data_IF_557481486135
#
_entry.id   IF_557481486135
#
_cell.length_a   1.000
_cell.length_b   1.000
_cell.length_c   1.000
_cell.angle_alpha   90.00
_cell.angle_beta   90.00
_cell.angle_gamma   90.00
#
_symmetry.space_group_name_H-M   'P 1'
#
loop_
_entity.id
_entity.type
_entity.pdbx_description
1 polymer ?
#
# COMPACT_ATOMS: atom_id res chain seq x y z
N UNK A 1 -1.20 4.27 -6.06
CA UNK A 1 -1.67 2.70 -6.74
C UNK A 1 -1.30 3.03 -8.48
N UNK A 2 -2.52 4.03 -8.90
CA UNK A 2 -2.68 4.10 -10.23
C UNK A 2 -1.02 4.09 -11.22
N UNK A 3 -0.57 5.21 -10.55
CA UNK A 3 0.56 5.78 -11.30
C UNK A 3 1.80 4.73 -11.74
N UNK A 4 1.87 3.84 -10.27
CA UNK A 4 2.59 2.80 -10.20
C UNK A 4 2.33 1.37 -11.15
N UNK A 5 1.09 1.09 -11.39
CA UNK A 5 0.49 0.33 -11.79
C UNK A 5 0.94 0.97 -13.68
N UNK A 6 0.66 2.48 -13.90
CA UNK A 6 0.96 2.62 -15.23
C UNK A 6 2.14 2.16 -15.89
N UNK A 7 2.93 3.00 -14.73
CA UNK A 7 4.75 2.38 -15.13
C UNK A 7 4.67 1.02 -15.23
N UNK A 8 4.83 0.11 -14.32
CA UNK A 8 4.21 -0.98 -14.80
C UNK A 8 3.84 -1.72 -15.86
N UNK A 9 2.60 -1.44 -16.18
CA UNK A 9 1.94 -1.96 -17.68
C UNK A 9 2.81 -1.48 -18.80
N UNK A 10 3.69 0.12 -18.58
CA UNK A 10 4.72 0.23 -19.83
C UNK A 10 5.88 -0.13 -19.86
N UNK A 11 6.62 -0.20 -18.70
CA UNK A 11 7.67 -0.68 -18.73
C UNK A 11 7.38 -2.47 -19.56
N UNK A 12 6.50 -3.23 -18.96
CA UNK A 12 6.32 -4.63 -19.82
C UNK A 12 5.68 -4.95 -20.99
N UNK A 13 5.18 -3.09 -21.60
CA UNK A 13 4.47 -3.49 -23.01
C UNK A 13 2.58 -3.54 -23.20
N UNK A 14 2.06 -3.71 -21.75
CA UNK A 14 0.81 -3.90 -21.86
C UNK A 14 -0.42 -2.91 -21.56
N UNK A 15 -1.60 -2.61 -21.42
CA UNK A 15 -2.28 -1.82 -21.17
C UNK A 15 -2.32 -2.01 -19.66
N UNK A 16 -2.58 -1.15 -18.78
CA UNK A 16 -2.97 -0.65 -17.19
C UNK A 16 -4.13 -1.34 -17.07
N UNK A 17 -5.26 -1.48 -18.13
CA UNK A 17 -6.49 -2.26 -17.53
C UNK A 17 -6.18 -3.85 -17.84
N UNK A 18 -5.20 -4.31 -17.76
CA UNK A 18 -4.64 -5.45 -17.60
C UNK A 18 -4.42 -5.97 -16.04
N UNK A 19 -3.74 -4.79 -15.49
CA UNK A 19 -3.91 -4.99 -13.83
C UNK A 19 -5.18 -4.44 -13.22
N UNK A 20 -5.11 -5.39 -12.02
CA UNK A 20 -6.10 -5.09 -11.01
C UNK A 20 -5.90 -4.86 -9.53
N UNK A 21 -6.13 -4.11 -8.94
CA UNK A 21 -6.09 -4.24 -7.09
C UNK A 21 -7.29 -3.93 -6.51
N UNK A 22 -7.40 -4.02 -5.48
CA UNK A 22 -8.18 -4.09 -4.63
C UNK A 22 -8.75 -2.90 -3.81
N UNK A 23 -7.75 -2.02 -4.20
CA UNK A 23 -8.13 -0.58 -3.54
C UNK A 23 -6.74 0.62 -3.95
N UNK A 24 -7.20 1.36 -3.65
CA UNK A 24 -5.99 2.59 -3.89
C UNK A 24 -5.40 3.11 -2.56
N UNK A 25 -4.11 3.09 -2.53
CA UNK A 25 -3.20 3.54 -1.17
C UNK A 25 -2.84 5.36 -1.49
N UNK A 26 -2.35 5.52 -0.28
CA UNK A 26 -1.67 6.58 -0.03
C UNK A 26 -0.57 6.99 -0.80
N UNK A 27 -0.51 7.97 -1.84
CA UNK A 27 0.84 8.42 -2.72
C UNK A 27 1.89 9.20 -1.66
N UNK A 28 2.08 9.31 -0.54
CA UNK A 28 2.77 9.76 0.19
C UNK A 28 2.91 9.09 1.44
N UNK A 29 3.53 8.19 1.47
CA UNK A 29 4.21 6.85 2.44
C UNK A 29 4.79 5.83 1.69
N UNK A 30 5.27 4.45 2.33
CA UNK A 30 5.79 3.64 1.96
C UNK A 30 4.36 2.65 2.24
N UNK A 31 4.22 2.40 0.48
CA UNK A 31 2.80 1.30 1.02
C UNK A 31 2.79 -0.20 0.05
N UNK A 32 2.24 -1.09 0.52
CA UNK A 32 2.42 -2.51 0.03
C UNK A 32 0.94 -2.64 -0.02
N UNK A 33 0.53 -3.81 -1.04
CA UNK A 33 -0.63 -3.90 -1.50
C UNK A 33 -0.25 -4.89 -3.11
N UNK A 34 -1.48 -6.34 -2.54
CA UNK A 34 -1.59 -6.80 -4.02
C UNK A 34 -1.88 -6.17 -5.71
N UNK A 35 -1.29 -6.44 -6.30
CA UNK A 35 -1.35 -6.14 -7.68
C UNK A 35 -2.08 -7.62 -8.74
N UNK A 36 -3.04 -7.91 -9.11
CA UNK A 36 -3.21 -8.83 -10.03
C UNK A 36 -2.95 -8.43 -11.93
N UNK A 37 -2.40 -9.15 -12.54
CA UNK A 37 -2.08 -9.03 -13.90
C UNK A 37 -2.84 -10.00 -15.40
N UNK A 38 -3.26 -9.63 -15.85
CA UNK A 38 -4.34 -10.70 -16.39
C UNK A 38 -3.08 -11.31 -17.79
N UNK A 39 -3.18 -12.69 -17.71
CA UNK A 39 -2.06 -13.30 -18.56
C UNK A 39 -0.36 -12.48 -18.70
N UNK A 40 -0.26 -12.37 -17.87
CA UNK A 40 1.60 -11.91 -17.75
C UNK A 40 2.31 -12.86 -16.96
N UNK A 41 3.13 -13.37 -17.72
CA UNK A 41 4.23 -13.98 -17.56
C UNK A 41 5.08 -13.88 -16.21
N UNK A 42 5.58 -14.07 -15.20
CA UNK A 42 6.19 -13.72 -14.26
C UNK A 42 7.49 -13.66 -14.94
N UNK A 43 8.50 -14.30 -15.76
CA UNK A 43 9.77 -13.71 -16.32
C UNK A 43 9.57 -12.47 -17.13
N UNK A 44 8.34 -12.36 -18.03
CA UNK A 44 8.13 -10.89 -18.55
C UNK A 44 8.32 -9.92 -17.38
N UNK A 45 7.62 -9.97 -16.04
CA UNK A 45 7.55 -9.03 -15.37
C UNK A 45 8.97 -8.92 -14.75
N UNK A 46 9.92 -10.21 -14.69
CA UNK A 46 10.95 -10.44 -13.58
C UNK A 46 11.93 -9.27 -15.04
N UNK A 47 12.19 -9.52 -16.40
CA UNK A 47 13.14 -8.54 -17.37
C UNK A 47 13.28 -7.12 -17.32
N UNK A 48 11.44 -6.86 -16.61
CA UNK A 48 11.02 -5.41 -17.16
C UNK A 48 11.82 -4.17 -15.90
N UNK A 49 11.97 -5.40 -14.88
CA UNK A 49 12.91 -4.50 -13.50
C UNK A 49 14.08 -3.89 -14.13
N UNK A 50 14.28 -4.38 -15.40
CA UNK A 50 16.01 -3.68 -15.77
C UNK A 50 15.55 -2.39 -16.60
N UNK A 51 14.04 -2.69 -17.36
CA UNK A 51 13.75 -1.21 -18.44
C UNK A 51 14.24 0.00 -17.75
N UNK A 52 14.63 0.58 -18.96
CA UNK A 52 15.56 2.00 -18.68
C UNK A 52 14.22 3.02 -18.30
N UNK A 53 12.62 2.89 -17.78
CA UNK A 53 11.77 3.55 -17.67
C UNK A 53 11.53 3.44 -16.45
N UNK A 54 11.90 1.83 -16.07
CA UNK A 54 11.28 1.63 -14.47
C UNK A 54 11.11 2.30 -13.40
N UNK A 55 10.33 2.78 -12.58
CA UNK A 55 10.39 3.55 -11.65
C UNK A 55 11.14 2.86 -10.25
N UNK A 56 11.95 3.50 -10.12
CA UNK A 56 13.50 2.61 -8.71
C UNK A 56 12.89 2.69 -7.57
N UNK A 57 11.60 3.58 -7.72
CA UNK A 57 10.81 3.40 -6.11
C UNK A 57 9.77 2.24 -5.92
N UNK A 58 9.57 1.58 -7.26
CA UNK A 58 8.77 0.40 -7.44
C UNK A 58 9.49 -0.79 -6.75
N UNK A 59 9.02 -1.68 -6.03
CA UNK A 59 9.53 -2.76 -6.10
C UNK A 59 8.60 -4.02 -6.20
N UNK A 60 9.09 -5.29 -6.75
CA UNK A 60 8.16 -6.12 -6.92
C UNK A 60 8.45 -7.54 -6.47
N UNK A 61 7.57 -7.84 -5.24
CA UNK A 61 7.97 -9.03 -4.35
C UNK A 61 6.55 -10.79 -4.90
N UNK A 62 6.54 -11.63 -4.05
CA UNK A 62 6.13 -12.32 -3.83
C UNK A 62 5.02 -13.10 -5.15
N UNK A 63 5.82 -12.93 -6.18
CA UNK A 63 4.72 -13.51 -7.55
C UNK A 63 4.16 -14.85 -7.52
N UNK A 64 2.77 -15.06 -7.75
CA UNK A 64 2.11 -16.16 -7.71
C UNK A 64 1.12 -15.94 -8.79
N UNK A 65 0.78 -17.66 -9.49
CA UNK A 65 -0.59 -17.79 -10.26
C UNK A 65 -1.64 -17.80 -9.65
N UNK A 66 -2.52 -17.22 -10.03
CA UNK A 66 -4.18 -17.45 -9.06
C UNK A 66 -4.99 -17.27 -10.83
N UNK A 67 -6.06 -18.52 -10.88
CA UNK A 67 -6.89 -18.52 -11.43
C UNK A 67 -8.12 -17.49 -11.52
N UNK A 68 -8.27 -16.57 -10.05
CA UNK A 68 -9.22 -15.53 -10.34
C UNK A 68 -8.46 -13.57 -9.81
N UNK A 69 -9.28 -12.94 -10.55
CA UNK A 69 -8.67 -11.65 -10.28
C UNK A 69 -9.05 -11.02 -9.06
N UNK A 70 -7.83 -10.17 -8.96
CA UNK A 70 -8.68 -8.61 -7.98
C UNK A 70 -9.81 -8.12 -8.93
N UNK A 71 -10.73 -7.85 -7.44
CA UNK A 71 -11.48 -6.73 -7.40
C UNK A 71 -11.68 -5.66 -6.67
N UNK A 72 -12.03 -4.61 -6.93
CA UNK A 72 -12.26 -3.36 -6.22
C UNK A 72 -13.19 -4.10 -4.79
N UNK A 73 -12.85 -3.43 -3.36
CA UNK A 73 -13.23 -4.25 -1.95
C UNK A 73 -12.84 -5.61 -1.77
N UNK A 74 -11.81 -6.52 -2.29
CA UNK A 74 -11.57 -7.41 -1.67
C UNK A 74 -10.13 -7.45 -0.96
N UNK A 75 -10.69 -6.38 0.42
CA UNK A 75 -9.57 -6.61 1.47
C UNK A 75 -10.42 -6.10 3.06
N UNK A 76 -9.46 -6.84 3.64
CA UNK A 76 -10.20 -6.63 5.14
C UNK A 76 -10.22 -5.19 5.48
N UNK A 77 -9.40 -4.16 4.92
CA UNK A 77 -8.61 -3.17 5.13
C UNK A 77 -6.98 -2.88 5.70
N UNK A 78 -6.64 -2.08 6.21
CA UNK A 78 -4.89 -1.59 6.13
C UNK A 78 -4.18 -1.31 7.43
N UNK A 79 -3.11 -2.20 7.32
CA UNK A 79 -2.46 -1.96 8.47
C UNK A 79 -1.64 -0.91 8.48
N UNK A 80 -1.93 0.35 9.65
CA UNK A 80 -0.68 1.28 8.96
C UNK A 80 0.13 1.29 10.08
N UNK A 81 1.24 2.14 10.07
CA UNK A 81 2.30 2.47 11.01
C UNK A 81 3.14 3.86 10.63
N UNK A 82 2.30 4.71 11.40
CA UNK A 82 2.12 6.01 11.48
C UNK A 82 3.42 6.31 12.80
N UNK A 83 4.20 7.47 12.24
CA UNK A 83 5.47 8.12 12.66
C UNK A 83 5.25 9.43 13.29
N UNK A 84 4.35 9.85 14.56
CA UNK A 84 3.73 11.23 15.09
C UNK A 84 4.95 11.96 14.74
N UNK A 85 5.61 13.00 14.75
CA UNK A 85 6.58 14.25 14.85
C UNK A 85 6.18 15.16 15.32
N UNK A 86 7.05 16.19 15.85
CA UNK A 86 6.65 17.56 16.77
C UNK A 86 5.26 17.21 17.57
N UNK A 87 5.24 16.23 18.68
CA UNK A 87 4.74 16.20 19.46
C UNK A 87 5.09 16.87 20.30
N UNK A 88 4.45 17.74 20.81
CA UNK A 88 4.82 18.56 22.29
C UNK A 88 4.26 17.53 23.03
N UNK A 89 5.01 16.96 24.19
CA UNK A 89 4.70 16.63 25.06
C UNK A 89 3.77 17.34 26.01
N UNK A 90 2.12 16.36 25.98
CA UNK A 90 1.27 17.15 26.90
C UNK A 90 2.06 17.50 27.96
N UNK A 91 2.40 18.92 28.42
CA UNK A 91 2.33 19.40 29.77
C UNK A 91 1.69 18.13 30.72
N UNK A 92 2.48 17.69 31.09
CA UNK A 92 1.76 16.50 32.58
C UNK A 92 0.93 17.53 33.24
N UNK A 93 -0.44 18.43 32.62
CA UNK A 93 -1.20 18.98 33.09
C UNK A 93 -2.37 18.00 33.82
N UNK A 94 -1.88 17.51 35.43
CA UNK A 94 -2.76 16.72 35.91
C UNK A 94 -4.28 16.54 35.08
N UNK A 95 -5.04 15.53 35.07
CA UNK A 95 -6.24 15.81 34.16
C UNK A 95 -7.37 16.21 35.56
N UNK A 96 -7.55 17.51 34.66
CA UNK A 96 -8.48 18.87 35.49
C UNK A 96 -9.84 17.77 36.08
N UNK A 97 -10.00 16.19 35.24
CA UNK A 97 -11.12 15.48 35.84
C UNK A 97 -10.76 14.30 35.65
N UNK A 98 -10.19 13.47 36.51
CA UNK A 98 -9.32 12.40 36.61
C UNK A 98 -10.02 11.04 34.82
N UNK A 99 -9.54 11.20 33.77
CA UNK A 99 -10.58 10.48 32.89
C UNK A 99 -9.09 10.32 31.84
N UNK A 100 -9.19 9.03 31.82
CA UNK A 100 -7.76 8.52 30.70
C UNK A 100 -7.62 8.96 29.48
N UNK A 101 -6.27 9.49 29.10
CA UNK A 101 -6.09 10.31 27.97
C UNK A 101 -7.10 9.85 26.32
N UNK A 102 -6.74 10.95 25.62
CA UNK A 102 -7.71 10.38 24.13
C UNK A 102 -6.77 9.24 23.66
N UNK A 103 -5.31 8.80 23.54
CA UNK A 103 -4.63 8.80 23.27
C UNK A 103 -4.97 7.04 24.17
N UNK A 104 -5.06 6.98 25.27
CA UNK A 104 -5.47 5.37 25.88
C UNK A 104 -6.64 4.70 25.59
N UNK A 105 -7.48 5.59 25.46
CA UNK A 105 -8.86 5.59 24.51
C UNK A 105 -8.74 4.77 22.65
N UNK A 106 -7.90 5.83 22.58
CA UNK A 106 -7.78 5.06 21.13
C UNK A 106 -7.12 4.02 21.33
N UNK A 107 -6.29 3.73 21.42
CA UNK A 107 -5.18 2.28 21.54
C UNK A 107 -5.79 1.26 22.34
N UNK A 108 -6.68 1.59 23.09
CA UNK A 108 -7.95 0.72 23.88
C UNK A 108 -8.85 -0.28 23.13
N UNK A 109 -9.44 1.03 21.97
CA UNK A 109 -10.37 0.39 21.24
C UNK A 109 -9.69 -0.62 19.83
N UNK A 110 -8.87 -1.18 19.90
CA UNK A 110 -7.74 -1.99 19.08
C UNK A 110 -7.90 -3.21 19.21
N UNK A 111 -8.44 -3.79 20.79
CA UNK A 111 -8.44 -5.07 21.00
C UNK A 111 -10.13 -5.84 21.06
#
# INVERSE_FOLDING_TARGET
>A
TGEAVTNIARCVGRSPKQFSFAGTKDRRGVTVQQVCAHRLPADQLRRTLLHRMWDKRVRISDLEYRSERLRLGMLSGNRFNVALRWVRPAAVLPPADGGKSAVDKAFASVQ
#
